data_IF_246586141342
#
_entry.id   IF_246586141342
#
_cell.length_a   1.000
_cell.length_b   1.000
_cell.length_c   1.000
_cell.angle_alpha   90.00
_cell.angle_beta   90.00
_cell.angle_gamma   90.00
#
_symmetry.space_group_name_H-M   'P 1'
#
loop_
_entity.id
_entity.type
_entity.pdbx_description
1 polymer ?
#
# COMPACT_ATOMS: atom_id res chain seq x y z
N UNK A 1 -54.61 24.19 -24.81
CA UNK A 1 -53.78 24.73 -23.82
C UNK A 1 -52.61 23.81 -23.74
N UNK A 2 -53.21 22.35 -23.28
CA UNK A 2 -52.18 21.52 -23.39
C UNK A 2 -50.58 21.33 -24.24
N UNK A 3 -50.96 21.94 -25.53
CA UNK A 3 -50.15 21.58 -26.76
C UNK A 3 -49.18 22.73 -26.61
N UNK A 4 -49.69 23.76 -26.47
CA UNK A 4 -48.51 25.10 -26.36
C UNK A 4 -47.86 25.13 -25.29
N UNK A 5 -47.77 24.58 -24.29
CA UNK A 5 -46.80 24.46 -22.96
C UNK A 5 -45.81 22.93 -23.28
N UNK A 6 -46.31 22.30 -24.19
CA UNK A 6 -45.41 21.08 -24.19
C UNK A 6 -44.26 21.98 -25.78
N UNK A 7 -44.25 23.04 -26.33
CA UNK A 7 -43.54 23.99 -27.27
C UNK A 7 -42.41 24.72 -26.52
N UNK A 8 -43.45 25.21 -25.29
CA UNK A 8 -42.35 25.77 -24.34
C UNK A 8 -41.39 25.14 -23.99
N UNK A 9 -41.06 24.55 -23.63
CA UNK A 9 -40.40 23.12 -22.81
C UNK A 9 -39.08 23.15 -23.63
N UNK A 10 -39.49 22.63 -25.21
CA UNK A 10 -38.31 22.43 -26.10
C UNK A 10 -37.46 23.53 -25.95
N UNK A 11 -38.44 24.77 -26.14
CA UNK A 11 -37.24 26.25 -26.81
C UNK A 11 -36.11 26.56 -25.45
N UNK A 12 -36.26 25.55 -24.43
CA UNK A 12 -35.84 26.04 -23.39
C UNK A 12 -34.31 25.25 -23.63
N UNK A 13 -34.60 24.24 -23.72
CA UNK A 13 -33.21 23.16 -24.13
C UNK A 13 -32.45 23.65 -25.19
N UNK A 14 -33.00 24.51 -26.32
CA UNK A 14 -31.84 24.61 -27.11
C UNK A 14 -31.34 26.63 -27.25
N UNK A 15 -31.48 26.94 -25.63
CA UNK A 15 -30.61 27.76 -25.75
C UNK A 15 -29.06 27.88 -25.27
N UNK A 16 -28.10 27.52 -25.68
CA UNK A 16 -26.99 27.65 -25.48
C UNK A 16 -26.59 28.26 -24.18
N UNK A 17 -26.32 27.64 -23.18
CA UNK A 17 -25.87 28.20 -21.19
C UNK A 17 -24.40 28.28 -21.98
N UNK A 18 -23.88 29.79 -21.96
CA UNK A 18 -23.19 30.59 -22.29
C UNK A 18 -21.76 29.51 -21.81
N UNK A 19 -21.11 28.81 -22.65
CA UNK A 19 -19.63 28.23 -22.52
C UNK A 19 -19.14 29.61 -22.07
N UNK A 20 -18.38 28.76 -20.83
CA UNK A 20 -17.71 30.07 -20.32
C UNK A 20 -16.31 29.64 -20.51
N UNK A 21 -15.62 30.51 -21.43
CA UNK A 21 -14.38 30.45 -22.04
C UNK A 21 -13.45 30.62 -20.60
N UNK A 22 -12.79 29.58 -20.69
CA UNK A 22 -11.46 28.99 -19.49
C UNK A 22 -11.06 30.76 -18.96
N UNK A 23 -11.07 31.12 -18.29
CA UNK A 23 -10.06 31.66 -17.04
C UNK A 23 -9.62 30.76 -16.26
N UNK A 24 -8.06 31.67 -15.75
CA UNK A 24 -7.14 30.61 -15.00
C UNK A 24 -7.48 30.84 -13.87
N UNK A 25 -8.18 29.97 -13.12
CA UNK A 25 -7.97 29.75 -11.72
C UNK A 25 -9.23 28.75 -11.43
N UNK A 26 -9.52 27.85 -10.23
CA UNK A 26 -10.40 26.97 -9.93
C UNK A 26 -11.39 26.28 -11.11
N UNK A 27 -10.76 25.41 -11.14
CA UNK A 27 -11.82 24.11 -11.81
C UNK A 27 -12.41 23.87 -10.73
N UNK A 28 -13.84 24.06 -10.43
CA UNK A 28 -14.57 22.54 -9.73
C UNK A 28 -14.93 21.50 -10.51
N UNK A 29 -14.75 20.25 -9.70
CA UNK A 29 -14.72 19.50 -9.81
C UNK A 29 -16.21 18.83 -8.83
N UNK A 30 -17.21 18.61 -9.71
CA UNK A 30 -18.56 18.34 -8.28
C UNK A 30 -18.55 16.77 -7.91
N UNK A 31 -19.10 16.53 -6.81
CA UNK A 31 -18.82 15.27 -6.20
C UNK A 31 -19.92 14.23 -6.81
N UNK A 32 -19.60 12.65 -6.80
CA UNK A 32 -20.10 11.65 -6.91
C UNK A 32 -19.98 11.56 -8.59
N UNK A 33 -20.06 10.03 -8.67
CA UNK A 33 -19.94 9.22 -9.75
C UNK A 33 -18.26 9.24 -10.60
N UNK A 34 -16.86 9.08 -10.03
CA UNK A 34 -16.03 8.43 -10.95
C UNK A 34 -15.13 9.52 -11.52
N UNK A 35 -13.81 9.49 -11.64
CA UNK A 35 -12.72 10.62 -11.84
C UNK A 35 -13.00 11.31 -11.98
N UNK A 36 -12.28 12.32 -10.86
CA UNK A 36 -12.13 13.82 -10.54
C UNK A 36 -10.81 13.86 -11.65
N UNK A 37 -10.87 14.84 -12.56
CA UNK A 37 -9.68 15.24 -13.21
C UNK A 37 -8.34 15.77 -12.08
N UNK A 38 -7.12 14.91 -11.46
CA UNK A 38 -6.38 15.31 -10.80
C UNK A 38 -5.51 16.64 -10.91
N UNK A 39 -6.20 18.06 -10.31
CA UNK A 39 -5.21 18.45 -10.47
C UNK A 39 -3.99 18.80 -9.31
N UNK A 40 -2.92 19.00 -10.10
CA UNK A 40 -1.72 18.87 -8.88
C UNK A 40 -1.65 19.73 -7.49
N UNK A 41 -2.14 19.04 -7.03
CA UNK A 41 -2.10 19.63 -5.02
C UNK A 41 -2.25 18.24 -4.30
N UNK A 42 -2.06 18.98 -2.84
CA UNK A 42 -2.50 17.89 -1.78
C UNK A 42 -3.61 17.28 -1.49
N UNK A 43 -4.77 18.31 -1.83
CA UNK A 43 -6.28 17.61 -2.22
C UNK A 43 -6.36 15.97 -3.02
N UNK A 44 -5.11 15.75 -3.71
CA UNK A 44 -5.35 14.73 -4.91
C UNK A 44 -4.87 13.61 -4.08
N UNK A 45 -3.93 13.76 -3.02
CA UNK A 45 -3.21 12.79 -2.32
C UNK A 45 -3.98 12.00 -1.17
N UNK A 46 -4.42 13.16 -0.86
CA UNK A 46 -6.05 12.63 0.22
C UNK A 46 -6.90 12.04 -0.15
N UNK A 47 -7.75 12.37 -1.38
CA UNK A 47 -8.29 11.93 -1.81
C UNK A 47 -7.82 10.26 -2.69
N UNK A 48 -6.64 10.13 -3.17
CA UNK A 48 -6.14 8.70 -3.44
C UNK A 48 -5.81 7.82 -2.04
N UNK A 49 -5.83 8.96 -1.07
CA UNK A 49 -5.74 7.78 0.43
C UNK A 49 -7.01 7.07 0.33
N UNK A 50 -7.91 7.92 0.43
CA UNK A 50 -9.91 7.32 1.01
C UNK A 50 -9.92 6.67 -0.27
N UNK A 51 -9.56 6.81 -1.66
CA UNK A 51 -10.25 5.73 -2.42
C UNK A 51 -9.72 4.49 -2.20
N UNK A 52 -7.96 4.43 -1.58
CA UNK A 52 -6.85 3.40 -1.21
C UNK A 52 -7.31 2.62 -0.07
N UNK A 53 -8.01 2.93 1.29
CA UNK A 53 -8.50 2.40 1.96
C UNK A 53 -9.77 2.59 1.44
N UNK A 54 -10.60 2.48 1.05
CA UNK A 54 -11.78 2.56 0.51
C UNK A 54 -11.72 0.84 -0.47
N UNK A 55 -10.86 0.48 -1.40
CA UNK A 55 -10.79 -0.69 -2.05
C UNK A 55 -10.03 -1.68 -1.40
N UNK A 56 -9.31 -1.13 -0.66
CA UNK A 56 -8.42 -2.36 0.43
C UNK A 56 -9.72 -2.67 1.45
N UNK A 57 -10.39 -1.55 2.11
CA UNK A 57 -11.46 -2.45 2.68
C UNK A 57 -12.62 -3.33 2.18
N UNK A 58 -12.81 -2.83 0.92
CA UNK A 58 -13.76 -3.74 -0.03
C UNK A 58 -13.22 -5.30 -0.10
N UNK A 59 -12.02 -4.93 -0.23
CA UNK A 59 -11.41 -6.09 -0.80
C UNK A 59 -11.54 -7.34 0.59
N UNK A 60 -10.91 -6.95 1.40
CA UNK A 60 -10.93 -7.64 2.96
C UNK A 60 -12.27 -7.88 3.24
N UNK A 61 -13.80 -7.50 3.08
CA UNK A 61 -14.82 -7.47 2.94
C UNK A 61 -15.13 -8.79 2.47
N UNK A 62 -14.67 -8.95 1.25
CA UNK A 62 -15.13 -10.14 -0.46
C UNK A 62 -13.82 -11.38 0.27
N UNK A 63 -12.97 -10.93 0.74
CA UNK A 63 -12.23 -12.21 0.76
C UNK A 63 -11.72 -12.99 2.40
N UNK A 64 -12.35 -12.32 2.54
CA UNK A 64 -11.72 -12.41 4.74
C UNK A 64 -13.24 -12.29 5.21
N UNK A 65 -14.31 -12.29 4.95
CA UNK A 65 -15.68 -12.21 5.49
C UNK A 65 -15.92 -12.77 7.12
N UNK A 66 -15.03 -13.31 7.27
CA UNK A 66 -14.68 -13.64 8.83
C UNK A 66 -14.35 -12.80 10.14
N UNK A 67 -13.86 -11.40 9.33
CA UNK A 67 -13.53 -10.08 9.88
C UNK A 67 -14.56 -9.17 10.20
N UNK A 68 -15.28 -9.47 11.21
CA UNK A 68 -16.25 -8.68 11.58
C UNK A 68 -16.33 -7.11 12.07
N UNK A 69 -14.86 -6.77 12.85
CA UNK A 69 -14.43 -5.62 13.21
C UNK A 69 -13.45 -5.35 13.44
N UNK A 70 -13.24 -4.26 12.76
CA UNK A 70 -11.41 -4.07 12.45
C UNK A 70 -11.26 -2.66 11.51
N UNK A 71 -10.11 -2.09 12.14
CA UNK A 71 -9.16 -0.52 11.75
C UNK A 71 -8.52 -0.76 10.41
N UNK A 72 -8.93 -0.04 9.29
CA UNK A 72 -7.95 -0.25 8.09
C UNK A 72 -6.97 1.46 8.32
N UNK A 73 -5.57 1.09 8.51
CA UNK A 73 -5.00 2.80 8.10
C UNK A 73 -3.52 2.26 7.10
N UNK A 74 -3.51 3.14 6.14
CA UNK A 74 -2.33 2.95 5.15
C UNK A 74 -1.32 3.84 5.74
N UNK A 75 0.03 3.44 5.91
CA UNK A 75 1.08 3.25 5.94
C UNK A 75 2.28 4.25 4.43
N UNK A 76 1.17 4.63 3.73
CA UNK A 76 2.10 4.91 2.36
C UNK A 76 1.75 6.43 1.96
N UNK A 77 0.97 6.77 2.56
CA UNK A 77 0.40 8.54 2.04
C UNK A 77 0.55 9.49 2.82
N UNK A 78 0.86 9.48 3.95
CA UNK A 78 1.17 10.25 4.65
C UNK A 78 2.51 11.25 4.58
N UNK A 79 2.21 12.43 4.13
CA UNK A 79 3.10 13.39 3.35
C UNK A 79 4.05 13.22 2.68
N UNK A 80 3.66 12.32 1.66
CA UNK A 80 4.14 11.90 0.39
C UNK A 80 3.87 12.92 -0.54
N UNK A 81 4.35 13.20 -2.09
CA UNK A 81 3.58 13.90 -2.86
C UNK A 81 3.22 12.89 -4.17
N UNK A 82 2.24 13.51 -4.74
CA UNK A 82 2.07 12.67 -6.15
C UNK A 82 2.79 11.92 -6.86
N UNK A 83 3.71 12.48 -7.67
CA UNK A 83 5.46 12.08 -8.24
C UNK A 83 5.82 10.76 -7.27
N UNK A 84 5.79 10.99 -6.01
CA UNK A 84 6.40 9.84 -4.94
C UNK A 84 5.63 8.63 -5.36
N UNK A 85 4.36 8.92 -5.61
CA UNK A 85 3.26 7.70 -5.30
C UNK A 85 3.35 6.79 -6.74
N UNK A 86 3.12 7.55 -7.82
CA UNK A 86 3.58 6.83 -9.09
C UNK A 86 5.25 5.62 -8.79
N UNK A 87 5.98 6.06 -8.17
CA UNK A 87 6.66 5.21 -8.39
C UNK A 87 7.11 3.94 -6.85
N UNK A 88 5.69 4.30 -5.89
CA UNK A 88 5.44 3.19 -5.00
C UNK A 88 4.96 1.81 -6.18
N UNK A 89 5.19 0.54 -5.71
CA UNK A 89 5.10 -0.72 -6.15
C UNK A 89 4.17 -1.74 -5.45
N UNK A 90 4.48 -1.42 -3.61
CA UNK A 90 3.54 -1.78 -2.99
C UNK A 90 3.28 -0.72 -2.10
N UNK A 91 1.37 -1.16 -1.66
CA UNK A 91 0.77 -0.16 -1.07
C UNK A 91 0.32 -1.15 0.16
N UNK A 92 0.76 -0.39 1.29
CA UNK A 92 0.87 -0.64 2.48
C UNK A 92 -0.39 -0.61 3.31
N UNK A 93 -0.80 -1.39 4.11
CA UNK A 93 -2.12 -1.00 5.12
C UNK A 93 -2.43 -1.80 6.68
N UNK A 94 -1.70 -1.40 7.93
CA UNK A 94 -2.07 -1.75 8.44
C UNK A 94 -3.63 -1.89 8.64
N UNK A 95 -3.93 -3.36 9.38
CA UNK A 95 -5.97 -4.23 9.70
C UNK A 95 -5.43 -4.55 11.09
N UNK A 96 -6.19 -3.58 11.68
CA UNK A 96 -5.98 -4.84 13.17
C UNK A 96 -7.11 -4.66 14.02
N UNK A 97 -8.01 -5.70 14.30
CA UNK A 97 -8.98 -6.07 14.64
C UNK A 97 -9.46 -5.51 16.52
N UNK A 98 -11.11 -5.18 16.61
CA UNK A 98 -11.38 -4.53 17.86
C UNK A 98 -12.76 -5.09 18.32
N UNK A 99 -12.90 -5.12 19.73
CA UNK A 99 -14.06 -5.53 20.25
C UNK A 99 -15.12 -3.85 19.99
N UNK A 100 -16.04 -3.88 19.72
CA UNK A 100 -16.75 -2.95 19.18
C UNK A 100 -17.24 -2.76 20.65
N UNK A 101 -17.19 -1.18 21.13
CA UNK A 101 -17.74 -0.45 22.38
C UNK A 101 -17.18 1.21 22.54
N UNK A 102 -17.97 1.98 23.38
CA UNK A 102 -17.84 3.35 23.06
C UNK A 102 -16.41 3.36 23.42
N UNK A 103 -15.49 4.00 22.60
CA UNK A 103 -14.15 4.34 22.24
C UNK A 103 -13.16 2.97 22.04
N UNK A 104 -13.72 2.14 21.49
CA UNK A 104 -13.12 1.13 21.20
C UNK A 104 -11.19 1.17 21.59
N UNK A 105 -10.77 -0.07 21.60
CA UNK A 105 -9.19 -0.05 22.11
C UNK A 105 -8.44 -0.94 21.12
N UNK A 106 -7.39 -0.34 20.18
CA UNK A 106 -7.02 -1.78 18.85
C UNK A 106 -6.23 -2.18 19.33
N UNK A 107 -7.04 -3.52 20.31
CA UNK A 107 -6.22 -4.52 20.73
C UNK A 107 -6.22 -6.02 20.39
N UNK A 108 -7.43 -6.19 19.78
CA UNK A 108 -7.46 -7.32 18.60
C UNK A 108 -6.34 -8.05 17.88
N UNK A 109 -6.44 -8.87 16.93
CA UNK A 109 -5.37 -9.40 15.43
C UNK A 109 -4.70 -8.38 15.06
N UNK A 110 -3.50 -8.11 14.79
CA UNK A 110 -2.58 -7.48 14.01
C UNK A 110 -1.92 -8.03 12.42
N UNK A 111 -2.86 -7.51 11.32
CA UNK A 111 -2.16 -7.98 10.22
C UNK A 111 -2.02 -6.88 9.43
N UNK A 112 -1.25 -7.06 8.21
CA UNK A 112 -0.51 -5.81 6.93
C UNK A 112 -1.36 -6.30 5.33
N UNK A 113 -2.21 -5.60 4.87
CA UNK A 113 -2.04 -5.95 3.51
C UNK A 113 -0.84 -4.98 3.09
N UNK A 114 -0.77 -6.14 2.04
CA UNK A 114 0.19 -5.41 1.00
C UNK A 114 -0.48 -5.51 -0.51
N UNK A 115 -0.99 -4.17 -0.79
CA UNK A 115 -0.93 -4.13 -2.69
C UNK A 115 -0.35 -3.98 -3.57
N UNK A 116 0.35 -4.98 -4.42
CA UNK A 116 1.28 -5.12 -4.93
C UNK A 116 0.97 -4.26 -6.07
N UNK A 117 1.38 -3.24 -6.79
CA UNK A 117 1.18 -2.59 -7.92
C UNK A 117 2.08 -3.12 -9.02
N UNK A 118 1.24 -3.36 -10.27
CA UNK A 118 1.60 -3.10 -11.40
C UNK A 118 2.35 -2.12 -12.08
N UNK A 119 2.48 -1.70 -13.16
CA UNK A 119 2.88 -0.01 -13.70
C UNK A 119 1.42 0.10 -14.68
N UNK A 120 1.62 1.42 -14.11
CA UNK A 120 0.73 2.50 -14.77
C UNK A 120 -0.70 2.34 -13.52
N UNK A 121 -0.68 1.77 -12.50
CA UNK A 121 -1.52 1.70 -11.80
C UNK A 121 -1.31 3.07 -10.73
N UNK A 122 -1.12 4.40 -10.88
CA UNK A 122 -1.65 5.83 -11.32
C UNK A 122 -1.23 6.28 -11.85
N UNK A 123 -2.03 7.26 -12.64
CA UNK A 123 -2.44 8.09 -13.75
C UNK A 123 -2.85 9.10 -13.51
N UNK A 124 -2.96 10.12 -15.11
CA UNK A 124 -3.49 11.30 -14.55
C UNK A 124 -4.94 11.10 -14.56
N UNK A 125 -6.00 9.98 -14.92
CA UNK A 125 -6.94 9.70 -14.49
C UNK A 125 -7.37 8.98 -13.11
N UNK A 126 -6.17 8.90 -12.59
CA UNK A 126 -6.35 8.41 -10.93
C UNK A 126 -6.04 6.77 -10.82
N UNK A 127 -6.42 6.08 -9.83
CA UNK A 127 -5.74 4.71 -9.48
C UNK A 127 -6.54 3.46 -10.13
N UNK A 128 -6.13 2.86 -10.93
CA UNK A 128 -6.62 1.94 -11.55
C UNK A 128 -6.27 0.34 -10.47
N UNK A 129 -6.94 0.27 -9.23
CA UNK A 129 -6.98 -0.55 -8.49
C UNK A 129 -7.26 -2.01 -9.32
N UNK A 130 -7.40 -2.47 -10.53
CA UNK A 130 -7.50 -3.81 -11.19
C UNK A 130 -5.97 -4.62 -11.27
N UNK A 131 -5.20 -3.61 -11.14
CA UNK A 131 -3.58 -3.59 -11.33
C UNK A 131 -2.82 -3.79 -10.00
N UNK A 132 -3.57 -4.02 -8.67
CA UNK A 132 -3.65 -4.28 -7.50
C UNK A 132 -3.53 -5.72 -7.13
N UNK A 133 -2.64 -6.76 -6.84
CA UNK A 133 -2.75 -7.82 -6.23
C UNK A 133 -2.53 -7.54 -4.16
N UNK A 134 -3.40 -8.53 -4.16
CA UNK A 134 -3.43 -8.32 -2.55
C UNK A 134 -3.09 -9.75 -1.77
N UNK A 135 -2.28 -9.14 -0.65
CA UNK A 135 -1.84 -10.20 0.43
C UNK A 135 -2.26 -9.67 1.84
N UNK A 136 -2.64 -10.74 2.26
CA UNK A 136 -3.62 -10.28 3.56
C UNK A 136 -1.86 -10.89 4.97
N UNK A 137 -0.97 -10.35 5.30
CA UNK A 137 0.26 -11.10 5.85
C UNK A 137 -0.35 -10.59 7.67
N UNK A 138 -0.46 -11.91 8.11
CA UNK A 138 0.02 -11.90 9.63
C UNK A 138 0.80 -12.20 10.61
N UNK A 139 1.44 -11.98 11.36
CA UNK A 139 2.42 -11.93 12.63
C UNK A 139 3.73 -13.45 11.92
N UNK A 140 3.19 -14.52 11.98
CA UNK A 140 3.33 -15.51 11.33
C UNK A 140 4.38 -15.33 9.93
N UNK A 141 3.46 -15.28 9.37
CA UNK A 141 3.94 -15.14 7.69
C UNK A 141 4.59 -14.05 7.63
N UNK A 142 4.67 -12.89 8.71
CA UNK A 142 5.89 -11.75 8.42
C UNK A 142 6.60 -12.19 8.75
N UNK A 143 6.64 -13.01 9.97
CA UNK A 143 8.58 -13.66 10.55
C UNK A 143 9.39 -14.95 9.91
N UNK A 144 7.85 -15.34 8.83
CA UNK A 144 8.60 -16.10 7.75
C UNK A 144 8.80 -15.71 6.66
N UNK A 145 8.26 -14.34 6.29
CA UNK A 145 8.61 -13.83 5.34
C UNK A 145 10.30 -12.87 5.33
N UNK A 146 10.28 -12.59 6.47
CA UNK A 146 11.61 -11.61 6.83
C UNK A 146 12.65 -12.80 7.83
N UNK A 147 12.52 -14.03 8.13
CA UNK A 147 13.03 -15.17 8.10
C UNK A 147 13.94 -15.66 6.46
N UNK A 148 13.13 -15.58 5.63
CA UNK A 148 13.70 -16.23 4.55
C UNK A 148 14.94 -14.82 3.69
N UNK A 149 14.26 -13.57 4.32
CA UNK A 149 14.92 -12.54 3.72
C UNK A 149 16.28 -12.13 4.37
N UNK A 150 16.27 -12.35 5.96
CA UNK A 150 17.76 -12.11 6.30
C UNK A 150 18.32 -13.17 6.07
N UNK A 151 17.82 -14.56 5.58
CA UNK A 151 19.22 -15.65 5.13
C UNK A 151 20.05 -15.41 3.67
N UNK A 152 18.68 -14.46 2.81
CA UNK A 152 19.22 -13.62 1.62
C UNK A 152 20.25 -13.06 1.75
N UNK A 153 19.63 -11.70 2.87
CA UNK A 153 20.76 -10.87 2.87
C UNK A 153 21.87 -11.00 4.19
N UNK A 154 21.88 -11.79 4.72
CA UNK A 154 23.14 -12.36 5.74
C UNK A 154 24.18 -13.83 5.43
N UNK A 155 23.47 -14.72 4.62
CA UNK A 155 24.15 -15.52 4.15
C UNK A 155 23.86 -17.19 5.65
N UNK A 156 23.66 -16.55 6.59
CA UNK A 156 23.23 -17.24 7.78
C UNK A 156 21.64 -18.47 7.39
N UNK A 157 22.03 -19.97 6.93
CA UNK A 157 21.24 -20.43 6.93
C UNK A 157 20.25 -21.13 8.17
N UNK A 158 20.53 -20.79 9.06
CA UNK A 158 19.73 -21.09 10.52
C UNK A 158 18.39 -20.09 11.19
N UNK A 159 17.04 -21.32 10.04
CA UNK A 159 16.02 -20.60 10.42
C UNK A 159 15.68 -20.38 11.93
N UNK A 160 16.36 -20.82 12.93
CA UNK A 160 15.48 -20.48 14.55
C UNK A 160 16.40 -19.29 15.05
N UNK A 161 17.75 -19.79 14.75
CA UNK A 161 18.54 -18.52 15.16
C UNK A 161 17.89 -17.07 14.67
N UNK A 162 17.61 -17.05 13.78
CA UNK A 162 17.48 -15.97 12.65
C UNK A 162 15.39 -15.71 13.50
N UNK A 163 14.97 -16.30 13.32
CA UNK A 163 13.49 -15.96 14.15
C UNK A 163 13.27 -15.90 15.35
N UNK A 164 14.39 -16.02 16.45
CA UNK A 164 14.44 -15.83 18.02
C UNK A 164 15.26 -14.30 17.58
N UNK A 165 16.23 -14.15 16.69
CA UNK A 165 16.46 -12.80 17.26
C UNK A 165 15.54 -11.85 16.43
N UNK A 166 14.59 -11.95 15.63
CA UNK A 166 13.86 -10.93 14.73
C UNK A 166 12.66 -10.69 15.71
N UNK A 167 12.29 -11.77 16.63
CA UNK A 167 11.72 -11.27 17.60
C UNK A 167 12.04 -10.53 18.78
N UNK A 168 13.51 -10.65 19.21
CA UNK A 168 14.46 -9.80 20.08
C UNK A 168 14.38 -8.41 19.65
N UNK A 169 14.87 -8.37 17.95
CA UNK A 169 15.66 -7.25 17.39
C UNK A 169 14.67 -6.03 16.56
N UNK A 170 15.85 -5.40 15.84
CA UNK A 170 14.97 -4.95 14.86
C UNK A 170 15.86 -4.46 13.52
N UNK A 171 15.50 -4.83 12.52
CA UNK A 171 16.27 -4.92 10.95
C UNK A 171 16.26 -3.50 10.95
N UNK A 172 17.62 -3.23 10.42
CA UNK A 172 18.61 -1.87 10.23
C UNK A 172 19.13 -2.19 8.87
N UNK A 173 20.05 -1.21 8.37
CA UNK A 173 20.62 -1.01 6.70
C UNK A 173 21.90 -2.38 6.79
N UNK A 174 22.30 -2.30 8.03
CA UNK A 174 23.63 -3.13 8.50
C UNK A 174 23.31 -4.53 8.49
N UNK A 175 22.47 -4.88 9.20
CA UNK A 175 21.86 -6.19 9.77
C UNK A 175 20.34 -6.13 10.54
N UNK A 176 20.32 -7.26 11.20
CA UNK A 176 19.66 -7.24 12.64
C UNK A 176 20.23 -6.91 13.83
N UNK A 177 19.80 -5.93 14.47
CA UNK A 177 20.19 -5.03 15.23
C UNK A 177 19.63 -5.21 16.96
N UNK A 178 19.80 -5.81 18.02
CA UNK A 178 19.93 -6.01 19.34
C UNK A 178 20.20 -5.69 20.41
N UNK A 179 20.00 -4.69 21.09
CA UNK A 179 20.65 -4.08 22.35
C UNK A 179 21.84 -3.30 21.33
N UNK A 180 21.26 -2.16 21.04
CA UNK A 180 21.97 -1.34 20.12
C UNK A 180 23.30 -2.05 19.25
N UNK A 181 23.75 -3.44 19.44
CA UNK A 181 24.62 -4.18 18.43
C UNK A 181 23.81 -4.74 17.42
N UNK A 182 24.97 -4.95 16.17
CA UNK A 182 24.58 -5.87 14.74
C UNK A 182 24.83 -7.53 15.55
N UNK A 183 23.76 -7.80 15.17
CA UNK A 183 23.48 -9.11 15.84
C UNK A 183 24.12 -10.28 15.33
N UNK A 184 22.85 -10.32 13.59
CA UNK A 184 23.41 -10.62 12.51
C UNK A 184 23.92 -9.69 11.26
N UNK A 185 24.65 -9.12 10.84
CA UNK A 185 25.15 -8.11 9.74
C UNK A 185 24.40 -8.64 8.24
N UNK A 186 24.49 -8.17 7.33
CA UNK A 186 23.86 -8.29 6.22
C UNK A 186 25.27 -7.76 5.46
N UNK A 187 25.27 -8.29 3.81
CA UNK A 187 26.06 -8.48 3.03
C UNK A 187 26.13 -6.72 2.77
N UNK A 188 27.62 -6.27 2.32
CA UNK A 188 27.44 -4.72 1.64
C UNK A 188 27.71 -5.44 0.28
N UNK A 189 26.89 -4.50 -0.75
CA UNK A 189 26.61 -4.84 -1.41
C UNK A 189 26.69 -4.23 -2.99
N UNK A 190 27.06 -2.56 -2.63
CA UNK A 190 26.62 -1.54 -3.71
C UNK A 190 25.55 -1.56 -4.68
N UNK A 191 25.79 -1.26 -5.89
CA UNK A 191 24.01 -0.92 -6.68
C UNK A 191 24.27 -2.21 -7.50
N UNK A 192 24.87 -2.77 -7.71
CA UNK A 192 24.52 -3.57 -9.36
C UNK A 192 24.29 -5.58 -8.98
N UNK A 193 24.89 -5.43 -7.37
CA UNK A 193 24.51 -6.83 -6.98
C UNK A 193 23.44 -6.88 -6.65
N UNK A 194 23.19 -8.85 -6.53
CA UNK A 194 22.01 -8.88 -6.32
C UNK A 194 21.94 -10.22 -5.68
N UNK A 195 21.30 -10.71 -4.19
CA UNK A 195 21.26 -11.93 -3.95
C UNK A 195 19.54 -12.48 -3.57
N UNK A 196 19.35 -13.61 -4.48
CA UNK A 196 18.08 -14.01 -4.75
C UNK A 196 17.80 -15.15 -4.16
N UNK A 197 16.52 -15.33 -3.22
CA UNK A 197 15.87 -16.63 -3.06
C UNK A 197 14.13 -16.84 -3.55
N UNK A 198 14.28 -18.17 -3.63
CA UNK A 198 12.55 -18.54 -4.20
C UNK A 198 11.93 -18.78 -2.65
N UNK A 199 11.24 -17.94 -2.74
CA UNK A 199 9.98 -17.87 -1.45
C UNK A 199 8.79 -18.85 -1.21
N UNK A 200 8.15 -18.82 -2.42
CA UNK A 200 6.64 -19.46 -2.24
C UNK A 200 6.84 -19.66 -4.01
N UNK A 201 5.47 -20.46 -4.34
CA UNK A 201 5.08 -20.53 -5.48
C UNK A 201 5.18 -19.21 -6.87
N UNK A 202 4.59 -18.74 -6.09
CA UNK A 202 4.05 -17.06 -6.55
C UNK A 202 5.42 -15.74 -6.60
N UNK A 203 6.20 -15.81 -5.22
CA UNK A 203 7.40 -14.73 -4.73
C UNK A 203 8.77 -15.37 -5.18
N UNK A 204 9.66 -14.45 -5.08
CA UNK A 204 11.59 -15.08 -5.04
C UNK A 204 11.54 -13.59 -4.25
N UNK A 205 12.42 -13.72 -3.58
CA UNK A 205 13.06 -12.25 -2.25
C UNK A 205 14.22 -12.41 -2.99
N UNK A 206 14.68 -10.39 -3.31
CA UNK A 206 15.42 -10.41 -4.07
C UNK A 206 16.44 -9.48 -2.58
N UNK A 207 17.37 -9.08 -2.22
CA UNK A 207 18.41 -8.48 -1.66
C UNK A 207 19.25 -7.65 -2.51
N UNK A 208 19.25 -6.25 -2.28
CA UNK A 208 19.98 -5.28 -2.72
C UNK A 208 20.02 -4.36 -1.29
N UNK A 209 20.84 -3.26 -1.00
CA UNK A 209 21.44 -2.77 -0.01
C UNK A 209 20.09 -2.29 1.82
N UNK A 210 19.26 -1.34 0.61
CA UNK A 210 18.01 -0.60 1.39
C UNK A 210 16.74 -1.02 1.50
N UNK A 211 16.69 -2.52 0.48
CA UNK A 211 14.97 -3.19 0.34
C UNK A 211 15.06 -4.64 0.69
N UNK A 212 13.51 -5.16 0.95
CA UNK A 212 13.30 -5.77 0.21
C UNK A 212 12.55 -5.82 -1.38
N UNK A 213 13.17 -6.79 -2.19
CA UNK A 213 12.78 -6.85 -3.53
C UNK A 213 12.07 -8.17 -3.41
N UNK A 214 10.91 -7.99 -3.74
CA UNK A 214 10.02 -9.54 -4.56
C UNK A 214 9.35 -9.11 -5.84
N UNK A 215 10.13 -10.25 -6.45
CA UNK A 215 9.68 -10.69 -7.55
C UNK A 215 8.15 -11.44 -7.67
N UNK A 216 7.24 -10.94 -8.52
CA UNK A 216 6.24 -11.50 -8.71
C UNK A 216 6.21 -12.51 -10.08
N UNK A 217 6.02 -14.03 -9.65
CA UNK A 217 6.70 -14.61 -10.77
C UNK A 217 5.43 -14.65 -11.70
N UNK A 218 3.89 -14.53 -11.23
CA UNK A 218 2.51 -14.52 -12.48
C UNK A 218 3.10 -13.23 -13.46
N UNK A 219 3.54 -12.26 -12.93
CA UNK A 219 3.49 -10.74 -13.60
C UNK A 219 4.51 -10.46 -14.09
N UNK A 220 5.66 -10.89 -13.14
CA UNK A 220 7.00 -11.10 -14.33
C UNK A 220 7.20 -9.45 -13.05
N UNK A 221 6.81 -8.82 -12.52
CA UNK A 221 7.17 -7.49 -11.48
C UNK A 221 8.32 -7.35 -10.69
N UNK A 222 9.17 -6.45 -9.98
CA UNK A 222 9.93 -6.21 -9.37
C UNK A 222 9.19 -5.09 -8.71
N UNK A 223 8.32 -5.51 -7.43
CA UNK A 223 8.24 -4.74 -6.20
C UNK A 223 9.62 -4.54 -5.21
N UNK A 224 9.37 -3.10 -4.53
CA UNK A 224 10.12 -2.83 -3.27
C UNK A 224 9.95 -2.84 -2.52
N UNK A 225 9.94 -2.69 -0.82
CA UNK A 225 9.69 -2.60 0.42
C UNK A 225 10.70 -1.84 0.73
N UNK A 226 10.87 -0.23 0.98
CA UNK A 226 11.95 0.36 1.77
C UNK A 226 12.32 -0.06 2.97
N UNK A 227 13.48 0.14 3.27
CA UNK A 227 13.68 -0.10 4.88
C UNK A 227 12.75 0.46 5.59
N UNK A 228 12.39 1.60 5.76
CA UNK A 228 11.44 2.09 7.05
C UNK A 228 10.46 1.43 6.48
N UNK A 229 9.12 0.89 5.84
CA UNK A 229 8.44 0.38 5.67
C UNK A 229 8.60 -0.85 6.20
N UNK A 230 9.68 -1.61 5.98
CA UNK A 230 10.12 -2.91 6.83
C UNK A 230 10.04 -2.87 8.15
N UNK A 231 10.74 -1.71 8.34
CA UNK A 231 10.55 -1.42 10.20
C UNK A 231 9.18 -0.75 10.41
N UNK A 232 8.28 -0.34 9.82
CA UNK A 232 7.25 -0.31 10.37
C UNK A 232 6.24 -1.07 10.27
N UNK A 233 6.11 -1.86 9.72
CA UNK A 233 5.84 -3.39 9.22
C UNK A 233 5.91 -3.71 10.95
N UNK A 234 7.28 -4.26 10.92
CA UNK A 234 8.14 -5.22 12.10
C UNK A 234 7.83 -4.24 13.38
N UNK A 235 7.85 -3.04 13.59
CA UNK A 235 7.28 -2.47 14.76
C UNK A 235 5.72 -2.57 15.35
N UNK A 236 4.86 -2.49 14.00
CA UNK A 236 3.07 -2.50 14.34
C UNK A 236 3.30 -3.27 14.64
N UNK A 237 3.69 -5.39 13.90
CA UNK A 237 3.33 -6.48 15.13
C UNK A 237 4.37 -6.63 16.36
N UNK A 238 5.60 -6.30 16.50
CA UNK A 238 6.02 -6.01 18.04
C UNK A 238 6.09 -5.73 18.76
N UNK A 239 6.01 -4.31 18.35
CA UNK A 239 6.01 -3.17 19.24
C UNK A 239 4.89 -3.50 20.33
N UNK A 240 5.22 -3.42 21.65
CA UNK A 240 4.90 -3.30 22.86
C UNK A 240 4.89 -1.82 23.52
#
# INVERSE_FOLDING_TARGET
>A
MRKLITLLIIVLILIPKKAEAQNNGAAAVAAIAGIAAIGAGIFAVEQMKEQAELTATQWILKNHPELTSFSLKTLDFDGKKLKDMSSVSVILFNVQEFQPQEKPELNGKKQVLFGFTSNGWVNENGVNFDKVKWYLIDESEWIKMMTSYVKVASGVNDSKLIKDKLLEGKIVNKGLKINSKIALPFFELTGDMYVVTDYSNDMKFIYNERSLGIFLKETNDLVQIGRNQIIDIHDFFFKK
#
